data_IF_916745693227
#
_entry.id   IF_916745693227
#
_cell.length_a   1.000
_cell.length_b   1.000
_cell.length_c   1.000
_cell.angle_alpha   90.00
_cell.angle_beta   90.00
_cell.angle_gamma   90.00
#
_symmetry.space_group_name_H-M   'P 1'
#
loop_
_entity.id
_entity.type
_entity.pdbx_description
1 polymer ?
#
# COMPACT_ATOMS: atom_id res chain seq x y z
N UNK A 1 -19.21 11.91 1.31
CA UNK A 1 -18.12 12.60 0.39
C UNK A 1 -16.41 11.84 0.72
N UNK A 2 -16.37 11.12 -0.32
CA UNK A 2 -14.75 10.57 -0.15
C UNK A 2 -13.77 11.25 -1.06
N UNK A 3 -12.83 12.29 -0.11
CA UNK A 3 -12.73 13.82 -1.00
C UNK A 3 -11.42 13.54 -2.02
N UNK A 4 -11.17 12.15 -2.13
CA UNK A 4 -10.30 12.08 -3.24
C UNK A 4 -10.79 10.72 -4.59
N UNK A 5 -11.48 9.63 -3.71
CA UNK A 5 -11.62 8.64 -4.39
C UNK A 5 -13.13 8.49 -5.46
N UNK A 6 -13.71 9.70 -5.22
CA UNK A 6 -14.54 10.13 -6.25
C UNK A 6 -14.46 12.06 -7.46
N UNK A 7 -13.19 12.18 -7.37
CA UNK A 7 -13.07 12.71 -8.29
C UNK A 7 -12.25 12.58 -9.40
N UNK A 8 -12.78 13.19 -11.02
CA UNK A 8 -12.37 12.60 -11.86
C UNK A 8 -10.73 11.87 -12.24
N UNK A 9 -9.78 11.85 -10.96
CA UNK A 9 -8.71 11.99 -11.17
C UNK A 9 -8.27 11.16 -9.53
N UNK A 10 -8.93 10.32 -9.45
CA UNK A 10 -8.90 9.81 -8.39
C UNK A 10 -8.30 8.59 -8.45
N UNK A 11 -8.29 7.14 -8.03
CA UNK A 11 -7.45 6.08 -8.05
C UNK A 11 -6.90 5.92 -9.67
N UNK A 12 -6.17 6.65 -9.95
CA UNK A 12 -5.86 6.04 -11.52
C UNK A 12 -5.07 5.29 -11.36
N UNK A 13 -4.46 4.37 -13.17
CA UNK A 13 -3.75 3.33 -13.26
C UNK A 13 -2.51 3.81 -12.98
N UNK A 14 -2.12 5.08 -13.57
CA UNK A 14 -0.85 5.73 -12.94
C UNK A 14 -0.50 5.96 -11.32
N UNK A 15 -1.32 5.80 -10.81
CA UNK A 15 -1.30 6.71 -9.53
C UNK A 15 -0.88 5.22 -8.87
N UNK A 16 -2.20 3.82 -9.15
CA UNK A 16 -1.40 2.68 -8.42
C UNK A 16 -0.08 2.18 -8.98
N UNK A 17 0.30 2.34 -10.10
CA UNK A 17 1.21 1.84 -10.75
C UNK A 17 2.78 3.05 -10.15
N UNK A 18 2.55 4.00 -9.15
CA UNK A 18 3.68 4.81 -8.83
C UNK A 18 3.10 4.17 -7.24
N UNK A 19 2.45 3.61 -7.12
CA UNK A 19 2.33 3.04 -5.50
C UNK A 19 2.57 1.53 -5.21
N UNK A 20 2.87 0.63 -6.04
CA UNK A 20 3.07 -0.13 -6.32
C UNK A 20 4.58 -0.44 -6.04
N UNK A 21 5.56 0.87 -7.00
CA UNK A 21 6.84 1.17 -6.46
C UNK A 21 6.89 1.83 -5.00
N UNK A 22 6.42 2.50 -4.75
CA UNK A 22 6.51 3.24 -3.32
C UNK A 22 6.21 1.91 -2.21
N UNK A 23 5.56 1.08 -1.94
CA UNK A 23 5.52 -0.17 -1.38
C UNK A 23 6.57 -1.26 -1.35
N UNK A 24 7.21 -1.18 -2.32
CA UNK A 24 8.51 -1.76 -2.29
C UNK A 24 9.69 -1.27 -1.98
N UNK A 25 9.89 0.23 -2.04
CA UNK A 25 10.87 1.05 -1.44
C UNK A 25 10.66 1.32 0.27
N UNK A 26 9.39 1.24 0.62
CA UNK A 26 9.66 1.28 2.24
C UNK A 26 9.53 0.30 3.28
N UNK A 27 10.27 0.72 4.00
CA UNK A 27 11.21 -0.09 5.28
C UNK A 27 10.30 -1.13 6.03
N UNK A 28 8.76 -1.20 5.80
CA UNK A 28 7.58 -1.90 6.57
C UNK A 28 7.60 -3.05 5.34
N UNK A 29 6.98 -4.29 5.85
CA UNK A 29 6.24 -5.46 5.07
C UNK A 29 5.36 -4.81 4.20
N UNK A 30 5.40 -5.49 3.31
CA UNK A 30 4.28 -5.21 1.85
C UNK A 30 2.96 -5.70 2.55
N UNK A 31 3.05 -6.63 3.41
CA UNK A 31 1.26 -6.56 4.09
C UNK A 31 1.04 -5.80 4.92
N UNK A 32 1.77 -4.80 5.35
CA UNK A 32 1.26 -3.69 6.45
C UNK A 32 1.16 -2.33 5.53
N UNK A 33 1.67 -2.74 4.53
CA UNK A 33 1.66 -1.62 3.47
C UNK A 33 0.01 -1.07 2.67
N UNK A 34 -0.35 -2.42 2.37
CA UNK A 34 -1.80 -3.02 1.48
C UNK A 34 -2.39 -3.61 2.97
N UNK A 35 -2.32 -3.58 3.92
CA UNK A 35 -3.60 -3.72 5.33
C UNK A 35 -3.36 -2.78 6.55
N UNK A 36 -3.26 -1.68 6.31
CA UNK A 36 -2.63 -0.86 7.52
C UNK A 36 -3.83 -1.05 8.92
N UNK A 37 -3.54 -0.60 9.81
CA UNK A 37 -3.84 0.07 11.06
C UNK A 37 -4.65 0.83 11.03
N UNK A 38 -5.91 0.59 11.63
CA UNK A 38 -6.49 1.59 11.77
C UNK A 38 -5.69 2.71 13.07
N UNK A 39 -5.74 4.11 12.73
CA UNK A 39 -5.27 4.47 14.21
C UNK A 39 -6.32 6.13 14.63
N UNK A 40 -6.41 5.36 15.73
CA UNK A 40 -7.23 6.44 16.48
C UNK A 40 -6.74 7.76 17.04
N UNK A 41 -7.30 8.75 15.69
CA UNK A 41 -6.88 10.02 14.94
C UNK A 41 -7.88 11.65 16.24
N UNK A 42 -8.53 11.27 16.90
CA UNK A 42 -9.60 12.24 16.88
C UNK A 42 -8.97 12.83 17.92
N UNK A 43 -8.20 12.46 19.18
CA UNK A 43 -7.39 13.73 19.73
C UNK A 43 -6.01 14.75 18.82
N UNK A 44 -5.85 14.02 18.11
CA UNK A 44 -4.55 14.63 17.20
C UNK A 44 -6.04 15.85 16.17
N UNK A 45 -7.05 15.38 15.77
CA UNK A 45 -7.89 16.21 14.85
C UNK A 45 -8.20 17.13 15.89
N UNK A 46 -9.16 16.81 16.97
CA UNK A 46 -9.41 18.11 18.14
C UNK A 46 -8.32 19.52 17.80
N UNK A 47 -7.43 18.56 18.62
CA UNK A 47 -6.52 19.59 18.93
C UNK A 47 -5.91 20.53 18.32
N UNK A 48 -5.66 19.61 17.00
CA UNK A 48 -4.28 20.28 15.31
C UNK A 48 -4.93 20.36 14.46
N UNK A 49 -6.31 20.48 13.90
CA UNK A 49 -7.18 20.02 12.43
C UNK A 49 -8.41 20.96 12.66
N UNK A 50 -9.33 20.55 13.59
CA UNK A 50 -9.94 21.37 13.99
C UNK A 50 -10.65 22.49 13.82
N UNK A 51 -11.31 23.10 12.77
CA UNK A 51 -11.30 24.88 12.86
C UNK A 51 -10.21 25.55 12.06
N UNK A 52 -9.23 24.22 11.55
CA UNK A 52 -8.01 24.93 10.98
C UNK A 52 -8.74 25.32 9.33
N UNK A 53 -9.43 24.14 9.15
CA UNK A 53 -10.17 24.13 7.22
C UNK A 53 -10.54 24.63 7.17
N UNK A 54 -10.79 25.29 5.82
CA UNK A 54 -11.79 26.21 5.34
C UNK A 54 -12.69 25.88 4.78
N UNK A 55 -12.66 24.22 4.65
CA UNK A 55 -13.76 23.38 4.06
C UNK A 55 -14.44 23.04 4.98
N UNK A 56 -15.61 23.68 5.25
CA UNK A 56 -16.94 23.09 5.72
C UNK A 56 -16.94 21.68 5.59
N UNK A 57 -17.50 20.45 6.07
CA UNK A 57 -17.63 18.99 5.70
C UNK A 57 -16.18 17.78 5.79
N UNK A 58 -15.46 18.21 5.77
CA UNK A 58 -14.22 16.96 6.77
C UNK A 58 -14.22 16.98 8.24
N UNK A 59 -15.72 15.70 8.71
CA UNK A 59 -14.95 15.17 10.00
C UNK A 59 -13.84 14.19 10.41
N UNK A 60 -14.08 14.07 11.87
CA UNK A 60 -13.52 12.90 11.96
C UNK A 60 -13.71 11.62 11.47
N UNK A 61 -15.09 11.69 11.70
CA UNK A 61 -15.62 10.15 10.87
C UNK A 61 -15.75 9.89 9.59
N UNK A 62 -15.07 11.14 8.83
CA UNK A 62 -14.85 10.88 7.09
C UNK A 62 -13.63 10.51 7.44
N UNK A 63 -12.62 10.72 8.20
CA UNK A 63 -11.64 10.67 8.10
C UNK A 63 -11.20 8.92 8.96
N UNK A 64 -11.50 8.83 9.55
CA UNK A 64 -12.23 6.94 9.76
C UNK A 64 -12.33 6.02 8.94
N UNK A 65 -13.57 7.00 8.44
CA UNK A 65 -14.11 5.85 7.34
C UNK A 65 -13.24 5.66 6.16
N UNK A 66 -12.64 6.94 5.61
CA UNK A 66 -11.48 6.59 5.08
C UNK A 66 -10.53 5.27 4.98
N UNK A 67 -9.99 5.46 6.33
CA UNK A 67 -8.66 4.84 6.89
C UNK A 67 -9.35 3.15 6.62
N UNK A 68 -10.51 3.13 6.51
CA UNK A 68 -11.28 1.84 6.48
C UNK A 68 -11.36 1.20 4.84
N UNK A 69 -11.96 2.24 4.11
CA UNK A 69 -12.33 2.22 2.84
C UNK A 69 -10.85 1.69 2.15
N UNK A 70 -10.18 2.87 2.06
CA UNK A 70 -9.48 3.27 0.83
C UNK A 70 -8.31 2.18 0.96
N UNK A 71 -7.78 1.18 1.93
CA UNK A 71 -7.31 0.41 1.18
C UNK A 71 -7.66 -0.83 0.54
N UNK A 72 -9.05 -1.10 0.81
CA UNK A 72 -10.11 -1.78 -0.31
C UNK A 72 -10.27 -1.59 -0.85
N UNK A 73 -10.85 -0.37 -1.59
CA UNK A 73 -10.67 0.23 -2.92
C UNK A 73 -9.53 0.20 -3.51
N UNK A 74 -8.27 0.78 -3.26
CA UNK A 74 -6.72 0.34 -3.93
C UNK A 74 -6.48 -1.16 -3.92
N UNK A 75 -7.23 -1.94 -3.67
CA UNK A 75 -6.94 -3.51 -3.57
C UNK A 75 -7.85 -4.06 -4.95
N UNK A 76 -9.01 -3.24 -4.72
CA UNK A 76 -9.42 -3.58 -5.94
C UNK A 76 -9.19 -3.37 -7.25
N UNK A 77 -8.24 -2.32 -7.32
CA UNK A 77 -7.74 -1.60 -9.18
C UNK A 77 -6.40 -2.71 -8.95
N UNK A 78 -6.13 -3.48 -7.98
CA UNK A 78 -4.51 -4.44 -8.60
C UNK A 78 -5.46 -5.89 -9.47
N UNK A 79 -4.75 -5.87 -10.83
CA UNK A 79 -4.03 -6.82 -11.34
C UNK A 79 -3.59 -7.71 -10.73
N UNK A 80 -4.22 -9.14 -11.68
CA UNK A 80 -3.30 -10.11 -11.44
C UNK A 80 -1.45 -9.79 -11.79
N UNK A 81 -1.15 -8.99 -12.25
CA UNK A 81 0.17 -8.39 -12.53
C UNK A 81 0.61 -8.09 -11.88
N UNK A 82 0.00 -7.25 -11.03
CA UNK A 82 -0.08 -6.20 -9.97
C UNK A 82 0.76 -7.32 -8.97
N UNK A 83 -0.69 -8.36 -8.71
CA UNK A 83 -0.31 -9.70 -7.27
C UNK A 83 0.86 -9.93 -7.37
N UNK A 84 1.02 -10.72 -8.63
CA UNK A 84 2.30 -11.58 -9.31
C UNK A 84 3.56 -11.03 -9.29
N UNK A 85 3.75 -9.30 -9.36
CA UNK A 85 5.01 -8.82 -9.30
C UNK A 85 5.04 -8.15 -8.05
N UNK A 86 3.81 -8.61 -6.69
CA UNK A 86 4.25 -8.17 -5.36
C UNK A 86 4.90 -9.10 -4.65
N UNK A 87 4.33 -10.50 -5.45
CA UNK A 87 4.70 -12.16 -4.77
C UNK A 87 5.77 -11.80 -4.86
N UNK A 88 6.61 -12.04 -6.33
CA UNK A 88 7.86 -12.11 -6.86
C UNK A 88 8.66 -11.64 -6.38
N UNK A 89 8.39 -10.50 -5.90
CA UNK A 89 9.12 -9.32 -5.34
C UNK A 89 9.90 -9.75 -3.81
N UNK A 90 8.76 -10.39 -3.25
CA UNK A 90 8.33 -10.52 -1.65
C UNK A 90 9.68 -11.76 -1.89
N UNK A 91 9.61 -12.83 -2.46
CA UNK A 91 10.12 -14.00 -2.89
C UNK A 91 11.28 -14.05 -3.37
N UNK A 92 12.07 -12.76 -3.68
CA UNK A 92 13.09 -12.03 -4.08
C UNK A 92 13.42 -12.27 -5.76
N UNK A 93 12.65 -12.74 -6.41
CA UNK A 93 12.62 -13.05 -8.08
C UNK A 93 11.64 -12.02 -8.58
N UNK A 94 11.58 -10.76 -8.32
CA UNK A 94 10.65 -10.40 -9.05
C UNK A 94 10.53 -10.45 -10.80
N UNK A 95 9.73 -10.26 -11.58
CA UNK A 95 9.57 -9.80 -12.60
C UNK A 95 9.19 -8.72 -12.84
N UNK A 96 9.95 -7.90 -13.65
CA UNK A 96 10.12 -6.65 -13.61
C UNK A 96 8.96 -6.13 -14.64
N UNK A 97 9.08 -7.56 -15.93
CA UNK A 97 8.01 -6.93 -16.83
C UNK A 97 6.78 -6.92 -16.57
N UNK A 98 6.53 -7.22 -15.67
CA UNK A 98 4.54 -7.38 -14.44
C UNK A 98 4.40 -5.57 -14.32
N UNK A 99 5.11 -4.52 -14.36
CA UNK A 99 5.23 -3.66 -13.68
C UNK A 99 5.48 -1.99 -14.80
N UNK A 100 4.98 -1.11 -14.41
CA UNK A 100 5.00 -0.13 -15.58
C UNK A 100 6.31 0.85 -15.13
N UNK A 101 6.86 0.67 -14.02
CA UNK A 101 8.18 1.21 -13.76
C UNK A 101 9.07 0.12 -13.11
N UNK A 102 9.79 -0.56 -14.90
CA UNK A 102 10.84 -1.83 -14.46
C UNK A 102 12.29 -1.04 -13.88
N UNK A 103 12.38 0.17 -14.06
CA UNK A 103 13.52 0.82 -13.92
C UNK A 103 13.51 1.19 -12.42
N UNK A 104 12.51 1.00 -11.48
CA UNK A 104 12.39 0.91 -9.96
C UNK A 104 13.42 0.08 -9.53
N UNK A 105 13.83 -1.37 -10.22
CA UNK A 105 15.14 -1.98 -9.62
C UNK A 105 16.50 -1.50 -9.14
N UNK A 106 17.12 0.19 -9.93
CA UNK A 106 18.10 0.83 -9.79
C UNK A 106 17.37 1.82 -8.46
N UNK A 107 16.39 1.78 -7.66
CA UNK A 107 16.42 2.70 -6.85
C UNK A 107 17.32 1.94 -5.48
N UNK A 108 17.94 3.13 -4.68
CA UNK A 108 18.75 2.16 -3.59
C UNK A 108 17.68 1.91 -2.67
N UNK A 109 16.78 2.40 -2.08
CA UNK A 109 15.64 1.81 -1.21
C UNK A 109 14.79 0.36 -1.92
N UNK A 110 14.71 0.10 -2.82
CA UNK A 110 14.37 -1.59 -3.66
C UNK A 110 15.53 -2.14 -3.38
N UNK A 111 16.56 -1.86 -4.07
CA UNK A 111 18.06 -2.80 -3.72
C UNK A 111 18.06 -3.02 -2.51
N UNK A 112 18.23 -2.26 -1.33
CA UNK A 112 17.98 -2.29 -0.18
C UNK A 112 17.16 -3.39 0.56
N UNK A 113 16.10 -3.16 0.56
CA UNK A 113 14.72 -3.93 0.80
C UNK A 113 14.49 -5.29 0.18
N UNK A 114 15.13 -5.47 -0.92
CA UNK A 114 15.48 -7.13 -1.61
C UNK A 114 16.45 -7.81 -1.00
N UNK A 115 18.39 -6.98 -0.62
CA UNK A 115 19.01 -7.40 0.10
C UNK A 115 18.46 -8.21 1.74
N UNK A 116 17.79 -7.07 1.76
CA UNK A 116 17.12 -7.47 3.51
C UNK A 116 16.12 -8.65 3.59
N UNK A 117 15.36 -8.81 2.62
CA UNK A 117 14.08 -10.24 2.28
C UNK A 117 15.78 -11.56 2.34
N UNK A 118 16.42 -11.02 1.22
CA UNK A 118 17.60 -12.48 1.09
C UNK A 118 18.14 -12.78 2.63
N UNK A 119 18.28 -11.93 3.97
CA UNK A 119 18.93 -11.86 5.21
C UNK A 119 18.41 -12.51 6.03
N UNK A 120 16.42 -12.46 5.93
CA UNK A 120 15.10 -13.06 6.92
C UNK A 120 15.73 -14.33 7.42
N UNK A 121 15.76 -14.53 8.31
CA UNK A 121 15.41 -16.45 9.12
C UNK A 121 14.07 -16.76 8.05
N UNK A 122 14.71 -18.34 7.68
CA UNK A 122 13.73 -18.94 6.58
C UNK A 122 12.56 -19.23 7.04
N UNK A 123 12.05 -19.55 8.57
CA UNK A 123 10.92 -19.67 9.24
C UNK A 123 10.07 -18.43 8.89
N UNK A 124 10.17 -16.88 9.39
CA UNK A 124 9.63 -15.87 9.51
C UNK A 124 9.95 -15.49 8.05
N UNK A 125 10.46 -15.55 7.43
CA UNK A 125 10.36 -15.53 5.98
C UNK A 125 9.47 -16.35 5.36
N UNK A 126 9.22 -17.42 5.59
CA UNK A 126 8.29 -18.40 5.07
C UNK A 126 6.89 -18.42 5.48
N UNK A 127 6.72 -17.69 6.64
CA UNK A 127 5.36 -17.38 7.51
C UNK A 127 4.93 -15.90 6.66
N UNK A 128 6.04 -14.93 6.47
CA UNK A 128 5.65 -13.19 5.50
C UNK A 128 5.21 -13.76 4.47
N UNK A 129 5.38 -14.75 3.92
CA UNK A 129 5.25 -15.21 2.15
C UNK A 129 3.68 -15.60 2.60
N UNK A 130 3.37 -16.41 2.87
CA UNK A 130 1.65 -17.03 3.34
C UNK A 130 1.39 -16.28 4.02
N UNK A 131 1.52 -15.51 4.78
CA UNK A 131 0.56 -14.31 5.12
C UNK A 131 0.04 -13.11 3.99
N UNK A 132 0.89 -12.82 3.37
CA UNK A 132 0.72 -11.60 2.22
C UNK A 132 -0.13 -12.62 0.91
N UNK A 133 0.73 -14.00 0.72
CA UNK A 133 -0.09 -15.21 -0.12
C UNK A 133 -2.08 -15.25 0.03
N UNK A 134 -2.12 -15.44 1.07
CA UNK A 134 -3.30 -15.22 1.77
C UNK A 134 -3.84 -13.67 2.10
N UNK A 135 -3.32 -13.12 1.76
CA UNK A 135 -4.09 -11.64 2.05
C UNK A 135 -4.16 -11.39 0.36
N UNK A 136 -3.57 -11.88 -0.61
CA UNK A 136 -3.58 -10.79 -2.11
C UNK A 136 -4.63 -11.79 -2.52
N UNK A 137 -5.16 -13.45 -2.14
CA UNK A 137 -5.68 -14.10 -2.86
C UNK A 137 -7.33 -14.40 -2.23
N UNK A 138 -7.55 -13.25 -0.57
CA UNK A 138 -9.12 -12.96 -0.20
C UNK A 138 -9.38 -11.80 -0.98
N UNK A 139 -8.69 -11.05 -1.51
CA UNK A 139 -8.99 -9.77 -2.36
C UNK A 139 -9.36 -9.98 -4.04
N UNK A 140 -10.09 -11.34 -4.02
CA UNK A 140 -10.35 -11.69 -5.28
C UNK A 140 -12.11 -11.39 -5.43
#
# INVERSE_FOLDING_TARGET
>A
MFLLLNKEDGLTRTLLDAFIVYVICQGKPIYEMLNPNIHNIESLFINQFQGMTKIDGIGLDNLVQVQKILPQEILKHFTQADKAFIMGFKKGEPDWQLIAHPHAKALPAVRWKQANLQKMESQKYQQAIEKLQTFLNWCE
#
